data_IF_088309496549
#
_entry.id   IF_088309496549
#
_cell.length_a   1.000
_cell.length_b   1.000
_cell.length_c   1.000
_cell.angle_alpha   90.00
_cell.angle_beta   90.00
_cell.angle_gamma   90.00
#
_symmetry.space_group_name_H-M   'P 1'
#
loop_
_entity.id
_entity.type
_entity.pdbx_description
1 polymer ?
#
# COMPACT_ATOMS: atom_id res chain seq x y z
N UNK A 1 -4.33 5.18 15.23
CA UNK A 1 -4.24 5.32 14.11
C UNK A 1 -5.92 5.62 13.64
N UNK A 2 -6.41 5.88 12.45
CA UNK A 2 -7.65 5.84 11.97
C UNK A 2 -7.30 5.29 10.25
N UNK A 3 -8.54 4.60 10.25
CA UNK A 3 -8.73 4.46 8.63
C UNK A 3 -9.71 4.66 8.03
N UNK A 4 -9.36 4.74 6.64
CA UNK A 4 -10.66 5.59 5.84
C UNK A 4 -10.67 4.85 4.50
N UNK A 5 -11.19 4.78 3.92
CA UNK A 5 -12.09 4.47 2.23
C UNK A 5 -12.60 6.06 1.88
N UNK A 6 -11.93 6.23 0.75
CA UNK A 6 -12.60 7.11 -0.40
C UNK A 6 -12.57 6.46 -1.57
N UNK A 7 -13.93 6.86 -1.52
CA UNK A 7 -14.47 6.15 -3.05
C UNK A 7 -14.34 7.22 -4.35
N UNK A 8 -13.16 7.79 -5.17
CA UNK A 8 -12.59 8.42 -5.98
C UNK A 8 -14.23 9.28 -6.91
N UNK A 9 -14.46 10.23 -7.17
CA UNK A 9 -15.39 10.93 -7.92
C UNK A 9 -15.31 10.19 -9.31
N UNK A 10 -16.44 9.57 -10.42
CA UNK A 10 -15.73 9.17 -11.54
C UNK A 10 -15.71 10.42 -12.49
N UNK A 11 -14.08 9.93 -13.16
CA UNK A 11 -13.21 10.48 -14.34
C UNK A 11 -12.06 11.85 -13.33
N UNK A 12 -12.18 11.84 -12.00
CA UNK A 12 -11.65 12.42 -11.30
C UNK A 12 -10.15 11.65 -10.74
N UNK A 13 -9.11 12.35 -11.01
CA UNK A 13 -7.44 12.02 -10.43
C UNK A 13 -7.58 11.99 -9.07
N UNK A 14 -7.70 10.49 -8.36
CA UNK A 14 -8.21 10.47 -6.76
C UNK A 14 -6.70 11.24 -5.86
N UNK A 15 -5.63 11.11 -6.99
CA UNK A 15 -4.50 11.88 -6.60
C UNK A 15 -4.82 13.64 -5.50
N UNK A 16 -6.17 14.06 -6.37
CA UNK A 16 -5.89 15.20 -6.59
C UNK A 16 -7.22 15.22 -4.88
N UNK A 17 -7.58 14.29 -5.20
CA UNK A 17 -8.65 14.12 -3.85
C UNK A 17 -7.77 13.86 -2.29
N UNK A 18 -7.19 12.81 -2.33
CA UNK A 18 -5.97 12.20 -1.50
C UNK A 18 -5.26 13.40 -1.62
N UNK A 19 -4.48 14.66 -2.13
CA UNK A 19 -4.14 15.82 -1.92
C UNK A 19 -5.22 16.52 -0.25
N UNK A 20 -6.45 16.98 -1.09
CA UNK A 20 -7.02 17.47 0.01
C UNK A 20 -7.23 16.89 1.08
N UNK A 21 -6.79 15.44 1.39
CA UNK A 21 -7.45 15.01 2.74
C UNK A 21 -5.71 15.25 3.70
N UNK A 22 -4.77 15.12 3.01
CA UNK A 22 -3.19 15.58 3.41
C UNK A 22 -3.07 16.80 3.78
N UNK A 23 -3.81 17.99 3.66
CA UNK A 23 -4.00 19.56 3.82
C UNK A 23 -4.25 19.73 5.40
N UNK A 24 -5.50 18.41 5.70
CA UNK A 24 -5.74 18.40 6.65
C UNK A 24 -6.09 17.05 7.84
N UNK A 25 -5.10 16.02 8.04
CA UNK A 25 -4.34 15.12 8.48
C UNK A 25 -2.99 14.81 7.76
N UNK A 26 -2.11 14.12 8.85
CA UNK A 26 -1.02 13.34 8.00
C UNK A 26 -1.38 12.12 7.96
N UNK A 27 -1.36 11.75 6.48
CA UNK A 27 -1.52 10.27 6.13
C UNK A 27 -0.31 9.71 6.55
N UNK A 28 -0.56 8.11 6.49
CA UNK A 28 0.96 7.47 6.79
C UNK A 28 1.61 7.74 5.01
N UNK A 29 2.79 6.81 5.39
CA UNK A 29 3.38 6.80 4.21
C UNK A 29 3.04 6.40 3.07
N UNK A 30 2.66 5.06 3.39
CA UNK A 30 1.47 4.15 2.33
C UNK A 30 -0.11 4.02 2.38
N UNK A 31 -0.26 3.63 1.52
CA UNK A 31 -2.04 3.18 1.43
C UNK A 31 -2.27 2.21 0.52
N UNK A 32 -3.35 1.74 -0.04
CA UNK A 32 -3.36 1.00 -1.04
C UNK A 32 -4.81 1.34 -1.87
N UNK A 33 -4.80 0.97 -3.24
CA UNK A 33 -6.36 0.95 -4.10
C UNK A 33 -6.65 -0.28 -4.31
N UNK A 34 -7.82 -0.56 -4.30
CA UNK A 34 -8.60 -1.67 -4.75
C UNK A 34 -9.69 -1.21 -4.87
N UNK A 35 -10.07 -1.77 -6.08
CA UNK A 35 -11.47 -1.57 -7.32
C UNK A 35 -11.73 -0.33 -7.53
N UNK A 36 -10.94 0.51 -7.66
CA UNK A 36 -10.50 2.34 -7.58
C UNK A 36 -10.66 2.65 -6.69
N UNK A 37 -11.01 1.91 -4.97
CA UNK A 37 -11.48 2.91 -3.92
C UNK A 37 -10.06 3.05 -3.46
N UNK A 38 -9.56 3.79 -2.36
CA UNK A 38 -8.41 4.03 -2.19
C UNK A 38 -8.60 3.78 -0.79
N UNK A 39 -7.71 3.22 -0.16
CA UNK A 39 -7.57 2.90 1.49
C UNK A 39 -6.53 3.80 2.16
N UNK A 40 -6.89 4.50 2.83
CA UNK A 40 -5.72 5.14 3.66
C UNK A 40 -5.42 5.44 5.01
N UNK A 41 -4.83 5.39 5.67
CA UNK A 41 -4.70 5.38 7.51
C UNK A 41 -3.81 6.59 8.18
N UNK A 42 -4.20 7.52 8.27
CA UNK A 42 -3.67 8.75 9.51
C UNK A 42 -4.02 8.49 11.15
N UNK A 43 -2.83 9.35 11.71
CA UNK A 43 -2.85 9.33 12.74
C UNK A 43 -3.97 9.89 13.33
N UNK A 44 -4.78 10.86 12.81
CA UNK A 44 -6.49 11.52 13.17
C UNK A 44 -6.64 12.21 12.35
N UNK A 45 -8.05 11.22 11.99
CA UNK A 45 -8.52 12.15 10.95
C UNK A 45 -9.73 13.29 11.22
N UNK A 46 -9.41 14.16 10.51
CA UNK A 46 -10.51 15.07 10.78
C UNK A 46 -11.62 15.06 10.63
N UNK A 47 -12.99 16.14 10.93
CA UNK A 47 -14.29 15.95 11.00
C UNK A 47 -14.61 15.38 9.62
N UNK A 48 -15.26 14.49 9.63
CA UNK A 48 -15.65 13.78 8.46
C UNK A 48 -16.66 15.04 7.47
N UNK A 49 -17.37 15.78 8.18
CA UNK A 49 -18.37 16.90 7.68
C UNK A 49 -17.84 17.45 6.92
N UNK A 50 -16.54 18.32 7.62
CA UNK A 50 -16.00 19.59 6.88
C UNK A 50 -15.25 18.49 5.29
N UNK A 51 -14.62 17.07 5.34
CA UNK A 51 -13.59 16.80 4.46
C UNK A 51 -15.14 16.32 3.26
N UNK A 52 -16.41 16.12 3.86
CA UNK A 52 -17.16 15.67 2.87
C UNK A 52 -18.26 16.76 2.21
N UNK A 53 -17.62 17.86 2.92
CA UNK A 53 -17.96 19.43 2.33
C UNK A 53 -17.40 19.89 1.34
N UNK A 54 -16.07 19.15 1.04
CA UNK A 54 -14.76 19.77 0.06
C UNK A 54 -15.65 18.59 -1.02
N UNK A 55 -16.86 17.92 -1.14
CA UNK A 55 -17.11 16.81 -2.15
C UNK A 55 -16.39 15.51 -1.91
N UNK A 56 -15.44 15.37 -0.90
CA UNK A 56 -14.65 14.14 -0.87
C UNK A 56 -15.33 12.32 -0.16
N UNK A 57 -15.62 11.92 -1.26
CA UNK A 57 -16.97 10.58 -0.91
C UNK A 57 -15.74 10.15 0.04
N UNK A 58 -15.90 10.45 1.15
CA UNK A 58 -14.56 9.69 2.35
C UNK A 58 -15.44 9.05 3.54
N UNK A 59 -15.23 8.16 4.27
CA UNK A 59 -15.85 7.34 5.46
C UNK A 59 -14.67 6.66 6.13
N UNK A 60 -14.71 7.29 7.49
CA UNK A 60 -13.95 6.41 8.29
C UNK A 60 -14.45 4.55 8.55
N UNK A 61 -13.49 3.90 8.53
CA UNK A 61 -14.06 2.49 8.68
C UNK A 61 -12.92 1.83 9.89
N UNK A 62 -13.68 0.94 10.19
CA UNK A 62 -13.02 0.43 11.76
C UNK A 62 -11.51 0.05 11.54
N UNK A 63 -10.79 0.36 12.19
CA UNK A 63 -9.43 -0.26 12.02
C UNK A 63 -9.14 -1.68 12.44
N UNK A 64 -8.47 -1.86 11.53
CA UNK A 64 -7.84 -3.28 11.51
C UNK A 64 -6.70 -3.95 11.51
N UNK A 65 -5.93 -4.02 11.91
CA UNK A 65 -4.16 -4.02 11.75
C UNK A 65 -3.97 -4.75 10.88
N UNK A 66 -4.43 -6.25 10.45
CA UNK A 66 -4.45 -6.63 8.89
C UNK A 66 -4.20 -6.00 7.90
N UNK A 67 -5.27 -4.63 7.44
CA UNK A 67 -5.11 -3.95 6.71
C UNK A 67 -3.57 -3.28 6.44
N UNK A 68 -2.88 -2.45 7.72
CA UNK A 68 -1.78 -1.84 8.11
C UNK A 68 -0.66 -3.07 7.59
N UNK A 69 -1.04 -4.01 8.00
CA UNK A 69 -0.04 -5.29 7.85
C UNK A 69 0.17 -5.41 6.67
N UNK A 70 -0.84 -5.94 5.70
CA UNK A 70 -0.93 -5.84 3.79
C UNK A 70 -0.14 -5.13 3.51
N UNK A 71 -0.56 -3.46 3.83
CA UNK A 71 0.28 -2.37 2.77
C UNK A 71 1.08 -2.63 3.18
N UNK A 72 2.15 -2.59 4.56
CA UNK A 72 3.20 -3.05 4.85
C UNK A 72 4.30 -3.99 3.80
N UNK A 73 3.88 -5.22 4.22
CA UNK A 73 4.10 -6.12 3.58
C UNK A 73 4.19 -5.90 1.98
N UNK A 74 3.04 -5.67 1.44
CA UNK A 74 3.30 -5.21 -0.14
C UNK A 74 4.35 -4.07 -0.75
N UNK A 75 4.89 -2.86 0.68
CA UNK A 75 5.84 -2.33 0.57
C UNK A 75 6.97 -3.20 0.56
N UNK A 76 7.13 -3.73 0.94
CA UNK A 76 8.49 -4.59 1.03
C UNK A 76 8.41 -6.06 0.45
N UNK A 77 7.64 -5.95 -0.17
CA UNK A 77 7.54 -6.99 -1.68
C UNK A 77 8.28 -6.13 -2.22
N UNK A 78 7.66 -5.07 -2.82
CA UNK A 78 8.27 -4.01 -3.84
C UNK A 78 9.62 -3.86 -3.65
N UNK A 79 10.23 -3.66 -2.52
CA UNK A 79 11.89 -3.81 -2.08
C UNK A 79 12.70 -4.71 -1.92
N UNK A 80 12.39 -6.32 -1.71
CA UNK A 80 12.79 -7.68 -2.34
C UNK A 80 12.44 -7.38 -3.45
N UNK A 81 11.90 -7.50 -4.62
CA UNK A 81 11.72 -7.52 -6.33
C UNK A 81 13.54 -6.32 -6.50
N UNK A 82 13.18 -5.29 -5.99
CA UNK A 82 14.63 -4.46 -5.92
C UNK A 82 15.48 -4.78 -5.98
N UNK A 83 15.76 -5.17 -4.86
CA UNK A 83 16.99 -6.06 -4.41
C UNK A 83 17.08 -7.74 -5.30
N UNK A 84 16.90 -8.44 -5.85
CA UNK A 84 16.62 -9.13 -6.67
C UNK A 84 17.73 -8.75 -7.38
N UNK A 85 16.53 -7.59 -8.01
CA UNK A 85 17.34 -7.07 -9.59
C UNK A 85 18.38 -6.37 -9.15
N UNK A 86 18.87 -6.02 -8.26
CA UNK A 86 19.99 -5.33 -8.03
C UNK A 86 21.17 -6.27 -7.99
N UNK A 87 21.11 -8.07 -7.06
CA UNK A 87 22.36 -8.36 -6.96
C UNK A 87 22.19 -9.04 -8.35
N UNK A 88 21.18 -9.16 -9.36
CA UNK A 88 21.19 -9.70 -10.56
C UNK A 88 22.34 -8.74 -11.32
N UNK A 89 21.89 -7.49 -11.29
CA UNK A 89 22.89 -6.74 -11.99
C UNK A 89 23.79 -6.86 -11.54
N UNK A 90 24.77 -6.71 -10.37
CA UNK A 90 25.74 -6.79 -9.79
C UNK A 90 26.41 -7.59 -10.32
N UNK A 91 26.25 -8.89 -10.34
CA UNK A 91 26.13 -10.33 -10.80
C UNK A 91 26.71 -10.42 -12.73
N UNK A 92 26.04 -9.96 -13.09
CA UNK A 92 26.14 -9.31 -14.45
C UNK A 92 27.08 -8.73 -14.94
N UNK A 93 27.15 -7.41 -14.09
CA UNK A 93 27.70 -6.46 -14.91
C UNK A 93 29.37 -6.36 -14.01
N UNK A 94 29.14 -6.90 -12.56
CA UNK A 94 30.78 -6.34 -11.80
C UNK A 94 31.45 -7.66 -11.40
N UNK A 95 30.52 -9.11 -12.01
CA UNK A 95 31.25 -10.34 -11.44
C UNK A 95 30.84 -10.52 -10.26
N UNK A 96 30.15 -10.19 -9.54
CA UNK A 96 29.90 -10.83 -8.13
C UNK A 96 29.71 -12.05 -8.23
N UNK A 97 29.93 -12.67 -6.68
CA UNK A 97 29.54 -13.87 -6.36
C UNK A 97 28.49 -13.62 -5.08
N UNK A 98 27.01 -13.46 -5.28
CA UNK A 98 26.26 -12.99 -4.52
C UNK A 98 24.99 -14.17 -4.26
N UNK A 99 24.97 -15.57 -5.50
CA UNK A 99 24.14 -16.13 -5.72
C UNK A 99 23.18 -16.77 -4.33
N UNK A 100 24.26 -17.09 -3.66
CA UNK A 100 23.46 -17.14 -1.87
C UNK A 100 22.52 -16.38 -1.69
N UNK A 101 22.96 -14.49 -1.48
CA UNK A 101 22.52 -13.69 -1.12
C UNK A 101 21.15 -13.88 -1.68
N UNK A 102 20.83 -13.87 -3.30
CA UNK A 102 19.74 -14.03 -4.33
C UNK A 102 18.96 -15.29 -3.40
N UNK A 103 19.79 -16.16 -3.33
CA UNK A 103 18.20 -17.34 -2.91
C UNK A 103 18.03 -17.05 -1.90
N UNK A 104 18.25 -16.43 -0.64
CA UNK A 104 17.41 -15.70 0.41
C UNK A 104 16.46 -14.36 -0.07
N UNK A 105 16.61 -13.66 -0.62
CA UNK A 105 16.05 -12.91 -0.98
C UNK A 105 14.87 -13.28 -1.59
N UNK A 106 15.02 -14.25 -2.92
CA UNK A 106 14.12 -14.80 -3.84
C UNK A 106 13.28 -15.68 -2.82
N UNK A 107 13.74 -16.20 -1.54
CA UNK A 107 12.78 -16.83 -0.17
C UNK A 107 11.86 -16.29 0.09
N UNK A 108 12.22 -14.85 0.62
CA UNK A 108 11.81 -13.93 1.36
C UNK A 108 10.30 -13.48 0.03
N UNK A 109 10.65 -13.27 -0.67
CA UNK A 109 9.70 -12.91 -2.26
C UNK A 109 8.23 -13.74 -1.78
N UNK A 110 8.96 -15.19 -1.48
CA UNK A 110 8.02 -16.22 -1.65
C UNK A 110 6.95 -15.79 -0.42
N UNK A 111 7.72 -16.08 0.63
CA UNK A 111 7.16 -15.78 1.63
C UNK A 111 6.08 -14.61 1.88
N UNK A 112 6.81 -13.86 1.36
CA UNK A 112 5.68 -12.13 1.33
C UNK A 112 4.62 -12.58 0.28
N UNK A 113 4.74 -13.34 -1.00
CA UNK A 113 3.72 -13.56 -1.70
C UNK A 113 2.59 -14.40 -1.16
N UNK A 114 3.08 -15.56 -0.58
CA UNK A 114 2.35 -16.32 0.52
C UNK A 114 1.20 -15.18 1.44
N UNK A 115 2.18 -14.62 2.59
CA UNK A 115 1.62 -14.06 3.46
C UNK A 115 0.40 -12.73 3.16
N UNK A 116 1.36 -11.78 1.70
CA UNK A 116 -0.32 -11.27 1.30
C UNK A 116 -1.47 -11.68 0.39
N UNK A 117 -1.49 -13.14 0.10
CA UNK A 117 -2.56 -13.72 -0.07
C UNK A 117 -3.30 -14.46 1.00
N UNK A 118 -2.68 -14.94 2.09
CA UNK A 118 -3.71 -15.19 3.16
C UNK A 118 -4.00 -14.20 3.78
N UNK A 119 -3.42 -12.73 3.94
CA UNK A 119 -3.73 -11.59 4.66
C UNK A 119 -5.15 -10.98 3.74
N UNK A 120 -4.79 -11.21 2.37
CA UNK A 120 -6.21 -10.88 1.37
C UNK A 120 -7.17 -11.58 1.30
N UNK A 121 -7.03 -13.04 1.37
CA UNK A 121 -8.64 -14.04 1.48
C UNK A 121 -9.11 -13.63 3.02
N UNK A 122 -8.13 -13.41 4.30
CA UNK A 122 -8.43 -13.08 5.33
C UNK A 122 -9.67 -11.66 5.80
N UNK A 123 -9.12 -11.10 4.58
CA UNK A 123 -10.23 -9.65 5.07
C UNK A 123 -10.93 -9.78 3.18
N UNK A 124 -11.07 -10.83 2.64
CA UNK A 124 -12.18 -11.25 1.74
C UNK A 124 -11.69 -10.16 0.57
N UNK A 125 -10.62 -9.45 0.03
CA UNK A 125 -9.90 -9.14 -0.70
C UNK A 125 -9.79 -9.31 -2.17
N UNK A 126 -10.42 -9.40 -2.83
CA UNK A 126 -10.90 -10.17 -3.99
C UNK A 126 -9.73 -9.35 -5.00
N UNK A 127 -8.86 -9.91 -6.47
CA UNK A 127 -8.74 -9.09 -7.00
C UNK A 127 -7.13 -8.48 -6.99
N UNK A 128 -6.57 -7.29 -7.28
CA UNK A 128 -5.53 -6.69 -7.47
C UNK A 128 -5.27 -5.92 -6.72
N UNK A 129 -4.13 -5.38 -5.50
CA UNK A 129 -4.32 -4.11 -4.97
C UNK A 129 -3.14 -3.73 -5.53
N UNK A 130 -3.12 -2.09 -5.68
CA UNK A 130 -1.92 -1.32 -6.19
C UNK A 130 -1.43 -0.31 -5.03
N UNK A 131 0.00 -0.43 -4.40
CA UNK A 131 -0.04 0.29 -3.52
C UNK A 131 -0.24 2.16 -3.38
N UNK A 132 -0.57 2.61 -3.19
CA UNK A 132 -0.39 4.19 -3.65
C UNK A 132 0.72 4.60 -2.14
N UNK A 133 1.88 5.79 -2.58
CA UNK A 133 2.37 6.76 -1.77
C UNK A 133 1.73 8.25 -2.45
N UNK A 134 1.59 8.62 -1.00
CA UNK A 134 0.98 9.69 -0.36
C UNK A 134 1.79 11.03 -0.91
#
# INVERSE_FOLDING_TARGET
MKFFKLTPKPQSDFRLEVKEITKKCKLEKHGYRHNKIVYGFCDELPDLTELQSLGLNIEEIPFDEAQLDLTNDMVDRGRTKSKIDHLKHEREENGANNTQEEAVVQQKLTDLNNKIQATKEALDITGTLRILKF
#
